data_IF_450875149281
#
_entry.id   IF_450875149281
#
_cell.length_a   1.000
_cell.length_b   1.000
_cell.length_c   1.000
_cell.angle_alpha   90.00
_cell.angle_beta   90.00
_cell.angle_gamma   90.00
#
_symmetry.space_group_name_H-M   'P 1'
#
loop_
_entity.id
_entity.type
_entity.pdbx_description
1 polymer ?
#
# COMPACT_ATOMS: atom_id res chain seq x y z
N UNK A 1 -1.06 -9.02 -1.87
CA UNK A 1 -1.10 -7.72 -1.65
C UNK A 1 0.15 -6.86 -1.02
N UNK A 2 1.24 -7.35 -0.73
CA UNK A 2 2.36 -7.25 -0.58
C UNK A 2 2.99 -6.09 -1.86
N UNK A 3 2.86 -4.99 -1.42
CA UNK A 3 3.53 -3.98 -2.17
C UNK A 3 2.32 -3.71 -3.98
N UNK A 4 1.31 -4.21 -3.65
CA UNK A 4 0.32 -4.22 -4.53
C UNK A 4 -0.88 -2.94 -4.07
N UNK A 5 -0.68 -1.74 -4.98
CA UNK A 5 -2.04 -0.85 -4.77
C UNK A 5 -2.92 -0.67 -4.89
N UNK A 6 -3.41 -1.96 -5.88
CA UNK A 6 -4.67 -1.92 -6.59
C UNK A 6 -4.31 -3.44 -6.93
N UNK A 7 -5.76 -3.99 -6.66
CA UNK A 7 -6.32 -5.84 -7.85
C UNK A 7 -7.32 -5.69 -8.89
N UNK A 8 -6.99 -6.21 -9.36
CA UNK A 8 -7.82 -6.59 -10.55
C UNK A 8 -8.56 -7.69 -11.19
N UNK A 9 -9.48 -7.98 -11.07
CA UNK A 9 -10.32 -9.00 -11.72
C UNK A 9 -10.62 -9.03 -13.15
N UNK A 10 -10.32 -10.00 -14.23
CA UNK A 10 -10.20 -9.99 -15.34
C UNK A 10 -11.61 -10.39 -16.21
N UNK A 11 -11.03 -12.53 -16.85
CA UNK A 11 -11.99 -13.00 -17.10
C UNK A 11 -13.09 -13.61 -16.40
N UNK A 12 -13.01 -13.32 -14.74
CA UNK A 12 -13.89 -13.91 -13.87
C UNK A 12 -15.26 -13.11 -13.45
N UNK A 13 -14.89 -11.86 -13.70
CA UNK A 13 -15.82 -10.85 -14.18
C UNK A 13 -16.41 -10.74 -15.12
N UNK A 14 -15.44 -10.70 -16.27
CA UNK A 14 -15.92 -9.98 -17.59
C UNK A 14 -16.53 -11.04 -18.65
N UNK A 15 -16.57 -12.11 -18.20
CA UNK A 15 -17.13 -13.58 -18.83
C UNK A 15 -17.34 -14.55 -18.01
N UNK A 16 -17.47 -14.56 -16.56
CA UNK A 16 -17.38 -15.54 -15.68
C UNK A 16 -19.11 -15.54 -15.67
N UNK A 17 -19.32 -16.90 -14.71
CA UNK A 17 -20.91 -17.35 -14.34
C UNK A 17 -20.96 -16.35 -13.10
N UNK A 18 -20.18 -16.14 -12.74
CA UNK A 18 -20.12 -15.46 -11.33
C UNK A 18 -19.79 -14.01 -10.67
N UNK A 19 -19.79 -13.11 -11.26
CA UNK A 19 -19.25 -12.01 -11.83
C UNK A 19 -18.73 -11.06 -10.30
N UNK A 20 -20.14 -10.94 -9.69
CA UNK A 20 -20.83 -10.52 -8.17
C UNK A 20 -19.93 -11.41 -6.81
N UNK A 21 -20.23 -13.07 -7.07
CA UNK A 21 -18.89 -13.64 -5.94
C UNK A 21 -17.57 -13.68 -6.51
N UNK A 22 -17.27 -13.51 -7.64
CA UNK A 22 -15.59 -13.30 -7.87
C UNK A 22 -15.36 -11.79 -7.02
N UNK A 23 -15.93 -10.74 -7.33
CA UNK A 23 -15.76 -9.53 -6.38
C UNK A 23 -15.82 -9.63 -5.08
N UNK A 24 -16.98 -10.55 -4.46
CA UNK A 24 -16.88 -10.62 -3.19
C UNK A 24 -16.26 -11.24 -2.28
N UNK A 25 -15.70 -12.24 -2.97
CA UNK A 25 -14.39 -13.02 -2.91
C UNK A 25 -13.37 -12.62 -2.97
N UNK A 26 -12.87 -12.01 -3.73
CA UNK A 26 -11.61 -11.22 -3.65
C UNK A 26 -11.47 -10.11 -2.27
N UNK A 27 -12.44 -8.79 -2.40
CA UNK A 27 -13.19 -8.39 -1.52
C UNK A 27 -12.39 -8.97 0.37
N UNK A 28 -13.49 -10.04 0.36
CA UNK A 28 -13.45 -10.96 1.39
C UNK A 28 -11.78 -11.32 2.22
N UNK A 29 -11.06 -11.74 0.77
CA UNK A 29 -9.07 -11.91 0.91
C UNK A 29 -8.73 -10.80 1.18
N UNK A 30 -9.00 -9.58 0.60
CA UNK A 30 -8.12 -8.38 1.17
C UNK A 30 -8.54 -8.06 2.13
N UNK A 31 -9.95 -7.87 2.82
CA UNK A 31 -9.77 -8.07 4.24
C UNK A 31 -9.49 -8.85 5.27
N UNK A 32 -9.19 -10.15 5.17
CA UNK A 32 -8.66 -11.44 5.69
C UNK A 32 -7.29 -11.36 5.86
N UNK A 33 -6.41 -10.75 4.58
CA UNK A 33 -5.35 -10.56 4.77
C UNK A 33 -4.59 -9.33 5.28
N UNK A 34 -5.07 -8.00 5.55
CA UNK A 34 -5.38 -6.48 5.99
C UNK A 34 -5.18 -7.13 7.66
N UNK A 35 -5.89 -7.96 8.23
CA UNK A 35 -6.31 -8.15 9.60
C UNK A 35 -5.46 -8.95 9.85
N UNK A 36 -4.84 -9.59 9.40
CA UNK A 36 -3.94 -11.00 10.00
C UNK A 36 -2.23 -10.30 9.49
N UNK A 37 -2.40 -9.28 8.90
CA UNK A 37 -1.35 -8.56 8.66
C UNK A 37 -1.60 -6.88 9.59
N UNK A 38 -2.75 -6.72 10.12
CA UNK A 38 -2.57 -5.55 11.29
C UNK A 38 -2.22 -6.05 12.45
N UNK A 39 -1.14 -6.01 12.24
CA UNK A 39 0.26 -5.22 13.09
C UNK A 39 0.35 -4.15 13.23
N UNK A 40 -0.65 -3.46 11.92
CA UNK A 40 -0.22 -2.00 11.91
C UNK A 40 0.87 -1.87 10.72
N UNK A 41 1.61 -0.50 10.81
CA UNK A 41 2.36 -0.10 9.95
C UNK A 41 3.95 -0.54 10.12
N UNK A 42 3.68 -1.68 10.75
CA UNK A 42 4.69 -2.17 11.45
C UNK A 42 5.59 -2.53 10.17
N UNK A 43 5.55 -2.83 9.00
CA UNK A 43 6.64 -3.36 7.79
C UNK A 43 6.32 -2.32 6.75
N UNK A 44 7.04 -1.36 7.78
CA UNK A 44 7.39 0.13 6.73
C UNK A 44 8.90 -0.53 6.01
N UNK A 45 8.91 -0.40 4.72
CA UNK A 45 9.86 -1.14 4.23
C UNK A 45 11.16 0.03 4.07
N UNK A 46 12.33 -0.80 4.44
CA UNK A 46 13.55 0.22 4.67
C UNK A 46 14.20 0.57 3.07
N UNK A 47 14.52 1.68 3.23
CA UNK A 47 15.69 2.22 2.63
C UNK A 47 17.21 0.97 2.68
N UNK A 48 17.23 0.19 1.77
CA UNK A 48 18.50 -0.47 1.62
C UNK A 48 19.79 0.58 2.16
N UNK A 49 20.51 0.43 2.86
CA UNK A 49 21.72 1.60 3.11
C UNK A 49 22.99 1.36 2.07
N UNK A 50 22.53 2.19 1.10
CA UNK A 50 23.73 1.97 -0.20
C UNK A 50 23.65 2.29 -1.43
N UNK A 51 22.15 2.37 -1.72
CA UNK A 51 21.48 3.31 -2.96
C UNK A 51 21.73 4.83 -2.42
N UNK A 52 22.09 5.58 -3.34
CA UNK A 52 22.69 7.06 -3.48
C UNK A 52 21.06 7.75 -2.43
N UNK A 53 21.49 8.11 -1.86
CA UNK A 53 20.75 8.35 -0.68
C UNK A 53 19.90 10.00 -1.08
N UNK A 54 19.38 9.68 -1.90
CA UNK A 54 18.15 11.55 -2.21
C UNK A 54 17.21 11.33 -1.32
N UNK A 55 17.36 12.72 -1.18
CA UNK A 55 16.95 12.95 0.34
C UNK A 55 15.13 12.83 0.31
N UNK A 56 14.07 13.18 -1.01
CA UNK A 56 12.86 12.53 -1.01
C UNK A 56 12.40 11.40 0.06
N UNK A 57 13.18 10.14 -0.50
CA UNK A 57 13.00 8.84 -0.72
C UNK A 57 13.14 8.67 1.35
N UNK A 58 14.03 9.12 2.02
CA UNK A 58 14.40 9.36 3.09
C UNK A 58 13.30 10.52 4.58
N UNK A 59 12.37 11.30 3.88
CA UNK A 59 11.47 11.71 4.29
C UNK A 59 10.15 11.15 4.15
N UNK A 60 10.16 10.16 3.23
CA UNK A 60 9.15 9.35 2.84
C UNK A 60 9.39 8.37 4.14
N UNK A 61 10.40 7.44 4.15
CA UNK A 61 10.66 6.57 5.25
C UNK A 61 10.12 7.15 6.34
N UNK A 62 10.70 8.29 6.61
CA UNK A 62 10.50 8.93 8.20
C UNK A 62 8.79 9.38 8.14
N UNK A 63 8.24 9.46 7.53
CA UNK A 63 6.53 10.33 6.97
C UNK A 63 6.32 9.13 7.95
N UNK A 64 6.46 7.65 7.02
CA UNK A 64 5.65 6.49 7.49
C UNK A 64 6.16 5.92 8.74
N UNK A 65 7.17 5.98 9.05
CA UNK A 65 7.55 5.53 10.38
C UNK A 65 6.70 6.59 11.08
N UNK A 66 6.46 8.07 11.49
CA UNK A 66 5.70 8.82 12.24
C UNK A 66 4.53 8.45 12.03
N UNK A 67 3.84 8.29 10.75
CA UNK A 67 2.55 7.55 10.41
C UNK A 67 2.31 6.60 11.45
N UNK A 68 2.51 5.24 11.09
CA UNK A 68 2.89 4.15 12.01
C UNK A 68 2.60 4.18 13.61
N UNK A 69 3.96 4.98 13.99
CA UNK A 69 3.96 5.28 15.34
C UNK A 69 3.08 5.96 16.12
N UNK A 70 2.28 7.22 15.49
CA UNK A 70 0.73 7.69 15.58
C UNK A 70 -0.69 7.33 15.14
N UNK A 71 -0.09 6.13 15.08
CA UNK A 71 -1.70 5.17 14.56
C UNK A 71 -1.94 6.01 13.32
N UNK A 72 -1.53 6.71 12.87
CA UNK A 72 -2.43 7.56 11.54
C UNK A 72 -3.45 6.47 10.78
N UNK A 73 -4.33 7.02 10.24
CA UNK A 73 -4.89 6.76 8.99
C UNK A 73 -4.79 6.48 7.84
N UNK A 74 -4.18 7.90 7.72
CA UNK A 74 -4.00 8.17 6.10
C UNK A 74 -2.71 9.33 6.49
N UNK A 75 -2.27 8.90 4.97
CA UNK A 75 -0.84 10.40 5.02
C UNK A 75 -1.66 11.35 3.79
N UNK A 76 -1.35 12.67 3.76
CA UNK A 76 -1.63 13.20 2.93
C UNK A 76 -0.24 14.39 2.63
N UNK A 77 -0.23 14.31 1.45
CA UNK A 77 1.00 15.04 0.86
C UNK A 77 0.87 16.00 0.03
N UNK A 78 1.80 17.00 -0.28
CA UNK A 78 1.56 17.87 -1.28
C UNK A 78 2.07 17.95 -2.55
N UNK A 79 1.96 17.57 -3.29
CA UNK A 79 3.22 17.08 -4.72
C UNK A 79 2.46 17.39 -5.77
N UNK A 80 3.93 18.25 -6.88
CA UNK A 80 3.08 18.78 -7.97
C UNK A 80 3.09 17.91 -8.80
N UNK A 81 4.01 17.11 -8.81
CA UNK A 81 4.37 15.82 -10.37
C UNK A 81 3.71 14.25 -9.54
N UNK A 82 3.24 14.22 -8.48
CA UNK A 82 2.50 12.82 -7.87
C UNK A 82 4.09 11.71 -7.45
N UNK A 83 5.28 12.42 -7.89
CA UNK A 83 6.22 11.82 -7.31
C UNK A 83 6.27 11.64 -5.65
N UNK A 84 5.79 12.55 -4.81
CA UNK A 84 6.05 12.09 -3.16
C UNK A 84 4.99 11.34 -3.31
N UNK A 85 3.56 11.28 -3.56
CA UNK A 85 2.87 10.08 -3.40
C UNK A 85 3.34 8.68 -3.59
N UNK A 86 3.79 8.88 -4.93
CA UNK A 86 4.45 7.04 -5.18
C UNK A 86 5.50 6.86 -3.70
N UNK A 87 6.18 7.53 -4.00
CA UNK A 87 7.08 7.53 -3.02
C UNK A 87 6.63 6.66 -1.85
N UNK A 88 5.94 7.55 -1.18
CA UNK A 88 4.84 7.00 0.08
C UNK A 88 4.22 6.02 -0.16
N UNK A 89 3.98 5.26 -1.38
CA UNK A 89 3.25 4.37 -1.63
C UNK A 89 4.03 3.06 -1.53
N UNK A 90 5.42 2.98 -1.25
CA UNK A 90 6.27 2.20 -1.24
C UNK A 90 6.67 1.49 0.01
N UNK A 91 6.15 2.56 1.03
CA UNK A 91 6.10 2.47 2.37
C UNK A 91 4.86 1.82 2.95
#
# INVERSE_FOLDING_TARGET
>A
LDGSDALMLSGETASGQNPLLALQMMARIIEEVEVATDSGWTNVRRIERGAATEFPPVICEAAAHAAAALGAKAIACFTETGNTARLLSNF
#
